data_IF_388412033188
#
_entry.id   IF_388412033188
#
_cell.length_a   1.000
_cell.length_b   1.000
_cell.length_c   1.000
_cell.angle_alpha   90.00
_cell.angle_beta   90.00
_cell.angle_gamma   90.00
#
_symmetry.space_group_name_H-M   'P 1'
#
loop_
_entity.id
_entity.type
_entity.pdbx_description
1 polymer ?
#
# COMPACT_ATOMS: atom_id res chain seq x y z
N UNK A 1 12.99 -9.23 -9.92
CA UNK A 1 12.07 -8.59 -9.83
C UNK A 1 11.05 -9.48 -9.61
N UNK A 2 10.20 -9.78 -8.48
CA UNK A 2 9.21 -10.85 -8.13
C UNK A 2 7.88 -10.49 -8.54
N UNK A 3 6.90 -11.29 -8.37
CA UNK A 3 5.45 -11.53 -8.94
C UNK A 3 4.50 -10.16 -8.38
N UNK A 4 4.94 -10.07 -7.02
CA UNK A 4 4.39 -8.85 -6.08
C UNK A 4 4.93 -7.56 -7.11
N UNK A 5 5.90 -7.59 -7.14
CA UNK A 5 6.29 -6.19 -7.86
C UNK A 5 5.75 -5.91 -9.87
N UNK A 6 5.83 -6.95 -10.34
CA UNK A 6 4.91 -7.02 -11.33
C UNK A 6 3.11 -6.57 -11.85
N UNK A 7 2.38 -7.20 -10.57
CA UNK A 7 1.14 -7.15 -10.13
C UNK A 7 1.22 -6.01 -9.87
N UNK A 8 1.84 -5.10 -9.23
CA UNK A 8 1.58 -3.41 -8.64
C UNK A 8 1.93 -2.68 -9.66
N UNK A 9 2.96 -2.63 -10.20
CA UNK A 9 3.60 -2.14 -11.89
C UNK A 9 2.51 -2.13 -12.29
N UNK A 10 1.93 -3.55 -12.84
CA UNK A 10 0.68 -3.19 -13.57
C UNK A 10 -0.85 -2.66 -13.71
N UNK A 11 -1.02 -2.68 -12.53
CA UNK A 11 -2.07 -2.15 -11.58
C UNK A 11 -1.99 -0.69 -11.48
N UNK A 12 -0.70 0.36 -11.36
CA UNK A 12 -0.61 1.08 -11.41
C UNK A 12 -0.07 2.07 -12.97
N UNK A 13 -0.06 0.86 -13.50
CA UNK A 13 -0.19 1.57 -15.06
C UNK A 13 -1.34 1.50 -15.64
N UNK A 14 -2.74 0.09 -15.62
CA UNK A 14 -4.12 0.39 -15.40
C UNK A 14 -4.62 1.83 -15.11
N UNK A 15 -4.11 1.78 -13.88
CA UNK A 15 -5.32 3.00 -13.27
C UNK A 15 -4.59 4.29 -13.80
N UNK A 16 -3.33 4.98 -13.91
CA UNK A 16 -2.59 6.01 -14.82
C UNK A 16 -2.60 6.69 -13.31
N UNK A 17 -2.53 7.94 -13.56
CA UNK A 17 -1.95 9.06 -12.58
C UNK A 17 -3.13 10.32 -12.29
N UNK A 18 -4.48 9.87 -12.47
CA UNK A 18 -5.63 10.71 -12.15
C UNK A 18 -6.54 10.60 -10.92
N UNK A 19 -5.95 9.65 -10.57
CA UNK A 19 -6.99 9.47 -9.14
C UNK A 19 -5.68 8.67 -8.17
N UNK A 20 -5.74 9.43 -6.78
CA UNK A 20 -5.10 9.09 -5.79
C UNK A 20 -4.93 7.34 -5.32
N UNK A 21 -4.25 6.53 -5.38
CA UNK A 21 -4.67 4.96 -5.22
C UNK A 21 -3.93 4.59 -3.59
N UNK A 22 -4.97 4.37 -2.41
CA UNK A 22 -4.96 3.73 -1.42
C UNK A 22 -4.56 2.61 -1.02
N UNK A 23 -4.09 2.71 -0.29
CA UNK A 23 -3.85 0.93 0.62
C UNK A 23 -3.76 0.56 1.95
N UNK A 24 -4.26 -0.67 2.44
CA UNK A 24 -4.32 -1.18 3.96
C UNK A 24 -3.06 -1.80 3.88
N UNK A 25 -2.22 -1.98 5.29
CA UNK A 25 -0.57 -2.92 5.05
C UNK A 25 -0.62 -3.25 6.52
N UNK A 26 -0.89 -4.49 7.24
CA UNK A 26 -0.28 -4.39 8.65
C UNK A 26 0.96 -3.80 8.94
N UNK A 27 1.41 -3.52 9.84
CA UNK A 27 2.43 -2.93 10.41
C UNK A 27 3.63 -3.67 11.04
N UNK A 28 3.46 -5.36 10.45
CA UNK A 28 4.69 -5.71 10.85
C UNK A 28 5.38 -6.61 9.21
N UNK A 29 4.56 -6.13 8.03
CA UNK A 29 4.71 -7.29 7.12
C UNK A 29 6.20 -5.67 6.63
N UNK A 30 6.73 -6.02 7.06
CA UNK A 30 7.70 -4.68 6.34
C UNK A 30 8.54 -5.15 5.00
N UNK A 31 7.85 -6.48 4.73
CA UNK A 31 8.23 -6.90 3.19
C UNK A 31 7.59 -6.26 2.38
N UNK A 32 6.17 -6.09 2.13
CA UNK A 32 4.97 -5.58 1.64
C UNK A 32 5.35 -3.74 1.89
N UNK A 33 5.35 -3.45 2.86
CA UNK A 33 5.57 -2.04 2.94
C UNK A 33 6.98 -1.24 2.66
N UNK A 34 7.86 -1.77 2.38
CA UNK A 34 9.20 -1.78 1.37
C UNK A 34 8.64 -1.77 0.04
N UNK A 35 8.13 -2.98 -0.31
CA UNK A 35 7.22 -2.94 -1.75
C UNK A 35 6.73 -1.11 -1.92
N UNK A 36 5.56 -1.27 -1.47
CA UNK A 36 4.93 -0.16 -1.54
C UNK A 36 5.88 1.02 -1.63
N UNK A 37 6.43 1.77 -0.48
CA UNK A 37 6.99 2.81 -0.69
C UNK A 37 8.06 2.55 -2.13
N UNK A 38 8.87 1.58 -2.26
CA UNK A 38 9.34 1.97 -3.79
C UNK A 38 8.65 2.18 -4.87
N UNK A 39 6.86 1.87 -4.78
CA UNK A 39 6.60 2.57 -5.95
C UNK A 39 6.28 3.46 -5.55
N UNK A 40 6.33 4.15 -4.73
CA UNK A 40 5.82 5.64 -4.24
C UNK A 40 4.85 5.86 -3.31
N UNK A 41 4.27 4.34 -2.59
CA UNK A 41 3.27 4.68 -1.74
C UNK A 41 3.71 5.99 -0.77
N UNK A 42 3.08 6.76 0.03
CA UNK A 42 3.69 7.37 1.51
C UNK A 42 3.04 7.04 2.41
N UNK A 43 3.14 6.49 3.76
CA UNK A 43 2.09 6.33 5.10
C UNK A 43 0.93 7.43 5.31
N UNK A 44 -0.02 7.45 5.08
CA UNK A 44 -1.17 8.42 5.71
C UNK A 44 -1.78 8.52 6.85
N UNK A 45 -1.76 7.51 7.91
CA UNK A 45 -2.62 7.36 8.81
C UNK A 45 -1.60 5.96 9.50
N UNK A 46 -2.60 5.62 10.30
CA UNK A 46 -2.65 4.31 11.70
C UNK A 46 -4.40 4.25 11.55
N UNK A 47 -4.74 2.57 11.09
CA UNK A 47 -6.56 2.88 11.71
C UNK A 47 -6.58 2.42 12.90
N UNK A 48 -7.69 3.27 13.13
CA UNK A 48 -7.98 2.65 14.53
C UNK A 48 -8.76 1.25 14.98
N UNK A 49 -8.96 0.38 15.51
CA UNK A 49 -9.21 -1.13 15.48
C UNK A 49 -10.50 -1.24 15.32
N UNK A 50 -11.35 -0.23 14.47
CA UNK A 50 -12.90 -0.81 14.25
C UNK A 50 -13.21 -1.39 13.06
N UNK A 51 -12.38 -1.36 11.98
CA UNK A 51 -12.37 -1.79 10.67
C UNK A 51 -11.60 -3.43 10.77
N UNK A 52 -10.60 -3.78 11.26
CA UNK A 52 -9.59 -4.77 11.03
C UNK A 52 -9.19 -5.88 12.40
N UNK A 53 -9.10 -6.83 12.61
CA UNK A 53 -8.68 -7.35 13.55
C UNK A 53 -7.03 -7.36 13.92
N UNK A 54 -7.03 -6.61 13.18
CA UNK A 54 -5.06 -6.29 13.55
C UNK A 54 -4.88 -5.11 13.54
N UNK A 55 -4.30 -4.31 15.33
CA UNK A 55 -4.60 -3.45 15.70
C UNK A 55 -3.53 -2.27 15.54
N UNK A 56 -3.18 -2.95 13.98
CA UNK A 56 -1.85 -2.12 13.65
C UNK A 56 -1.97 -2.37 11.71
N UNK A 57 -3.17 -2.00 11.21
CA UNK A 57 -3.02 -1.37 10.38
C UNK A 57 -2.32 -0.20 9.82
N UNK A 58 -1.83 0.00 9.09
CA UNK A 58 -1.08 1.28 8.34
C UNK A 58 -1.74 1.79 6.73
N UNK A 59 -2.23 2.94 6.81
CA UNK A 59 -3.06 3.15 5.42
C UNK A 59 -1.67 4.17 4.48
N UNK A 60 -1.48 3.48 3.46
CA UNK A 60 -1.07 4.38 2.62
C UNK A 60 -1.12 4.81 0.89
N UNK A 61 -0.62 5.86 0.59
CA UNK A 61 -1.68 6.22 -0.72
C UNK A 61 -0.57 7.16 -1.36
N UNK A 62 -0.66 6.48 -2.74
CA UNK A 62 -0.04 6.54 -3.82
C UNK A 62 -0.63 8.14 -4.73
N UNK A 63 0.29 9.57 -5.00
CA UNK A 63 -0.24 10.50 -5.20
C UNK A 63 0.09 10.70 -7.13
#
# INVERSE_FOLDING_TARGET
>A
MGIGSLLLQNTLDWHGTSEDIYLHVVSYNERAIRLYEKYGFEKTGIETPEQYDDNRASNYCQK
#
